data_IF_370847403493
#
_entry.id   IF_370847403493
#
_cell.length_a   1.000
_cell.length_b   1.000
_cell.length_c   1.000
_cell.angle_alpha   90.00
_cell.angle_beta   90.00
_cell.angle_gamma   90.00
#
_symmetry.space_group_name_H-M   'P 1'
#
loop_
_entity.id
_entity.type
_entity.pdbx_description
1 polymer ?
#
# COMPACT_ATOMS: atom_id res chain seq x y z
N UNK A 1 -8.00 -6.08 3.87
CA UNK A 1 -8.11 -5.93 2.37
C UNK A 1 -6.28 -6.69 1.84
N UNK A 2 -6.26 -7.67 0.80
CA UNK A 2 -4.66 -7.50 0.64
C UNK A 2 -5.01 -6.76 -0.93
N UNK A 3 -3.82 -6.11 -1.29
CA UNK A 3 -3.76 -5.30 -2.17
C UNK A 3 -2.87 -6.41 -3.05
N UNK A 4 -2.10 -6.68 -4.23
CA UNK A 4 -1.63 -7.79 -4.69
C UNK A 4 -1.00 -6.68 -5.77
N UNK A 5 0.52 -6.04 -5.73
CA UNK A 5 1.06 -5.14 -6.81
C UNK A 5 2.15 -5.97 -7.47
N UNK A 6 2.60 -6.67 -6.98
CA UNK A 6 3.54 -8.25 -7.70
C UNK A 6 3.53 -8.07 -8.66
N UNK A 7 4.13 -7.85 -9.39
CA UNK A 7 4.28 -7.80 -11.11
C UNK A 7 3.70 -6.49 -11.83
N UNK A 8 3.26 -6.29 -11.29
CA UNK A 8 3.01 -4.58 -11.99
C UNK A 8 4.28 -3.69 -11.94
N UNK A 9 3.72 -3.07 -13.20
CA UNK A 9 4.90 -1.45 -13.10
C UNK A 9 4.72 -0.25 -12.22
N UNK A 10 5.29 0.27 -12.39
CA UNK A 10 4.94 1.59 -11.09
C UNK A 10 3.59 1.93 -11.69
N UNK A 11 3.17 2.27 -12.96
CA UNK A 11 1.88 3.02 -12.87
C UNK A 11 0.79 2.16 -13.02
N UNK A 12 0.99 0.91 -13.07
CA UNK A 12 -0.18 0.19 -13.14
C UNK A 12 -0.60 -0.54 -11.31
N UNK A 13 0.61 -0.10 -10.62
CA UNK A 13 0.39 -0.52 -9.17
C UNK A 13 0.16 0.70 -8.78
N UNK A 14 0.15 2.18 -9.13
CA UNK A 14 -0.51 3.53 -8.60
C UNK A 14 -2.19 3.67 -8.73
N UNK A 15 -2.41 2.82 -10.36
CA UNK A 15 -3.76 2.70 -10.86
C UNK A 15 -4.20 2.10 -9.58
N UNK A 16 -4.19 0.20 -9.48
CA UNK A 16 -4.24 -0.06 -8.76
C UNK A 16 -4.38 0.08 -6.61
N UNK A 17 -3.63 1.02 -6.89
CA UNK A 17 -3.67 0.94 -5.06
C UNK A 17 -4.74 2.00 -4.99
N UNK A 18 -5.41 3.02 -5.92
CA UNK A 18 -5.73 4.73 -5.79
C UNK A 18 -7.23 3.75 -5.85
N UNK A 19 -7.13 2.70 -6.80
CA UNK A 19 -8.68 2.08 -7.14
C UNK A 19 -9.16 1.07 -5.82
N UNK A 20 -8.36 0.84 -5.07
CA UNK A 20 -8.37 0.25 -3.80
C UNK A 20 -8.80 0.79 -2.83
N UNK A 21 -7.74 1.77 -2.45
CA UNK A 21 -8.05 2.68 -1.60
C UNK A 21 -9.66 3.48 -1.59
N UNK A 22 -10.13 3.55 -2.99
CA UNK A 22 -11.72 4.04 -3.14
C UNK A 22 -12.78 3.18 -2.43
N UNK A 23 -12.20 2.18 -3.25
CA UNK A 23 -13.31 0.60 -2.61
C UNK A 23 -13.26 0.09 -1.30
N UNK A 24 -12.31 0.15 -0.34
CA UNK A 24 -12.05 0.35 0.67
C UNK A 24 -12.10 1.76 1.75
N UNK A 25 -12.93 2.71 1.42
CA UNK A 25 -13.26 3.90 1.42
C UNK A 25 -15.23 3.46 1.73
N UNK A 26 -15.48 3.08 0.55
CA UNK A 26 -16.78 2.75 -0.02
C UNK A 26 -17.29 1.39 1.10
N UNK A 27 -16.06 0.70 0.86
CA UNK A 27 -16.95 -0.38 2.03
C UNK A 27 -16.56 -0.23 3.42
N UNK A 28 -16.32 0.24 3.89
CA UNK A 28 -15.47 1.09 5.44
C UNK A 28 -14.81 -0.54 5.49
N UNK A 29 -13.68 -0.86 4.89
CA UNK A 29 -12.40 -1.85 5.31
C UNK A 29 -11.18 -0.76 6.18
N UNK A 30 -11.03 -0.67 7.49
CA UNK A 30 -10.51 -0.59 8.69
C UNK A 30 -8.77 -1.14 8.26
N UNK A 31 -8.31 -1.93 7.20
CA UNK A 31 -7.00 -1.81 7.49
C UNK A 31 -6.76 -2.72 5.85
N UNK A 32 -5.74 -2.34 5.51
CA UNK A 32 -5.18 -2.93 4.15
C UNK A 32 -3.99 -3.36 4.44
N UNK A 33 -3.46 -4.50 3.85
CA UNK A 33 -1.69 -5.18 3.51
C UNK A 33 -1.62 -4.72 1.90
N UNK A 34 -0.55 -3.88 1.98
CA UNK A 34 -0.02 -4.00 0.34
C UNK A 34 0.72 -4.98 0.00
N UNK A 35 0.85 -5.64 -0.66
CA UNK A 35 1.88 -7.13 -0.95
C UNK A 35 3.21 -6.51 -2.12
N UNK A 36 4.04 -6.44 -1.95
CA UNK A 36 4.86 -5.95 -3.40
C UNK A 36 6.24 -6.43 -3.62
N UNK A 37 6.82 -7.87 -2.54
CA UNK A 37 7.42 -8.33 -3.09
C UNK A 37 8.82 -8.01 -2.28
N UNK A 38 9.52 -9.37 -2.65
CA UNK A 38 11.00 -9.29 -2.12
C UNK A 38 12.22 -8.99 -2.76
N UNK A 39 12.35 -9.80 -4.25
CA UNK A 39 13.24 -9.45 -4.77
C UNK A 39 13.68 -8.37 -6.00
N UNK A 40 12.38 -7.97 -6.69
CA UNK A 40 12.49 -7.04 -7.71
C UNK A 40 11.56 -6.21 -7.82
N UNK A 41 10.75 -6.02 -6.59
CA UNK A 41 10.08 -4.97 -6.24
C UNK A 41 10.76 -3.77 -5.51
N UNK A 42 11.93 -3.43 -5.03
CA UNK A 42 12.56 -2.20 -4.78
C UNK A 42 12.06 -0.81 -5.45
N UNK A 43 11.64 -0.86 -6.57
CA UNK A 43 11.06 0.14 -6.42
C UNK A 43 9.32 0.63 -5.91
N UNK A 44 8.78 -0.62 -6.46
CA UNK A 44 7.72 -0.61 -5.62
C UNK A 44 7.45 -0.22 -4.18
N UNK A 45 8.24 -0.79 -3.12
CA UNK A 45 8.64 -0.81 -2.00
C UNK A 45 9.37 0.68 -1.55
N UNK A 46 10.27 1.22 -2.27
CA UNK A 46 10.35 2.61 -2.04
C UNK A 46 9.61 3.58 -2.14
N UNK A 47 8.81 3.44 -2.99
CA UNK A 47 7.30 4.02 -3.63
C UNK A 47 6.27 4.26 -2.62
N UNK A 48 5.99 3.32 -1.71
CA UNK A 48 5.17 2.82 -1.05
C UNK A 48 6.07 3.60 0.57
N UNK A 49 7.45 3.39 0.62
CA UNK A 49 7.64 3.73 1.52
C UNK A 49 8.27 5.59 1.65
N UNK A 50 7.92 5.96 0.36
CA UNK A 50 8.51 7.50 0.01
C UNK A 50 6.76 8.22 0.74
N UNK A 51 7.89 9.62 1.11
CA UNK A 51 6.67 10.65 1.95
C UNK A 51 6.14 11.06 1.02
N UNK A 52 5.80 10.91 -0.28
CA UNK A 52 4.39 11.07 -1.40
C UNK A 52 3.40 10.03 -0.88
N UNK A 53 3.35 9.11 -0.75
CA UNK A 53 2.59 8.10 -1.30
C UNK A 53 1.97 7.85 0.58
N UNK A 54 3.23 8.19 1.36
CA UNK A 54 2.69 8.29 2.43
C UNK A 54 1.54 9.61 3.22
N UNK A 55 1.84 10.60 2.52
CA UNK A 55 1.21 11.68 2.84
C UNK A 55 -0.27 11.38 1.75
N UNK A 56 0.03 10.62 1.05
CA UNK A 56 -1.24 10.47 -0.07
C UNK A 56 -2.33 9.67 1.01
N UNK A 57 -1.77 8.24 1.08
CA UNK A 57 -2.04 7.46 2.21
C UNK A 57 -3.07 8.09 3.28
N UNK A 58 -2.39 9.08 3.76
CA UNK A 58 -2.68 9.84 5.25
C UNK A 58 -4.23 10.67 4.98
N UNK A 59 -3.92 11.37 3.49
CA UNK A 59 -4.67 12.23 3.16
C UNK A 59 -6.56 11.28 2.50
N UNK A 60 -6.04 9.99 2.40
CA UNK A 60 -7.30 9.18 2.21
C UNK A 60 -7.63 8.37 3.36
N UNK A 61 -7.36 8.83 4.62
CA UNK A 61 -7.44 8.26 6.19
C UNK A 61 -6.84 7.33 6.38
N UNK A 62 -6.01 6.82 5.44
CA UNK A 62 -4.79 5.51 6.04
C UNK A 62 -3.47 5.79 7.02
N UNK A 63 -3.50 5.39 7.63
CA UNK A 63 -1.68 5.42 8.35
C UNK A 63 -0.75 4.05 8.28
N UNK A 64 -0.18 4.06 7.97
CA UNK A 64 1.09 3.07 7.60
C UNK A 64 1.52 2.43 9.38
N UNK A 65 0.82 1.28 9.63
CA UNK A 65 1.13 0.16 10.70
C UNK A 65 2.78 0.43 10.90
N UNK A 66 3.08 0.76 12.01
CA UNK A 66 4.59 0.39 12.44
C UNK A 66 4.98 -0.70 12.02
N UNK A 67 6.25 -0.62 11.23
CA UNK A 67 6.76 -2.22 10.71
C UNK A 67 7.33 -3.00 11.51
N UNK A 68 6.64 -3.46 12.15
CA UNK A 68 6.60 -4.66 13.23
C UNK A 68 6.31 -5.91 12.05
N UNK A 69 7.47 -6.06 11.23
CA UNK A 69 7.43 -7.76 11.03
C UNK A 69 8.72 -8.32 9.47
N UNK A 70 8.83 -8.89 9.91
CA UNK A 70 9.75 -10.05 9.48
C UNK A 70 9.62 -10.23 7.95
N UNK A 71 8.86 -9.93 7.13
CA UNK A 71 8.73 -10.04 5.76
C UNK A 71 8.60 -8.57 5.17
N UNK A 72 9.63 -8.19 4.32
CA UNK A 72 9.93 -6.79 3.71
C UNK A 72 8.94 -6.71 2.64
N UNK A 73 8.27 -7.84 2.36
CA UNK A 73 7.51 -7.21 0.67
C UNK A 73 5.89 -7.32 1.24
N UNK A 74 5.73 -6.82 2.05
CA UNK A 74 4.31 -6.25 2.58
C UNK A 74 4.34 -5.07 3.68
N UNK A 75 2.93 -3.69 3.20
CA UNK A 75 2.91 -3.24 3.72
C UNK A 75 1.48 -2.91 4.20
N UNK A 76 1.60 -2.40 5.69
CA UNK A 76 0.09 -2.70 6.10
C UNK A 76 -0.60 -1.46 6.98
N UNK A 77 -1.79 -0.81 6.51
CA UNK A 77 -2.06 0.42 6.66
C UNK A 77 -3.44 0.01 7.09
N UNK A 78 -3.64 1.26 8.32
CA UNK A 78 -4.85 1.38 9.12
C UNK A 78 -5.77 2.16 8.77
N UNK A 79 -6.95 2.31 8.56
CA UNK A 79 -8.04 3.65 8.36
C UNK A 79 -8.12 4.25 9.85
N UNK A 80 -8.08 5.31 10.27
CA UNK A 80 -8.46 5.72 11.20
C UNK A 80 -8.94 7.71 10.65
#
# INVERSE_FOLDING_TARGET
MEIRIRGLDLFEALEENSYRLEECQIKGIPEISIINGNRKGQVLKNYIQSGVFLKEMKREGFRLKRIESSNPGVSSFTFN
#
